data_IF_311779265303
#
_entry.id   IF_311779265303
#
_cell.length_a   1.000
_cell.length_b   1.000
_cell.length_c   1.000
_cell.angle_alpha   90.00
_cell.angle_beta   90.00
_cell.angle_gamma   90.00
#
_symmetry.space_group_name_H-M   'P 1'
#
loop_
_entity.id
_entity.type
_entity.pdbx_description
1 polymer ?
#
# COMPACT_ATOMS: atom_id res chain seq x y z
N UNK A 1 -16.81 2.72 23.74
CA UNK A 1 -15.53 2.87 23.94
C UNK A 1 -15.00 2.08 24.41
N UNK A 2 -13.84 0.87 24.25
CA UNK A 2 -13.65 -0.24 24.91
C UNK A 2 -12.41 0.40 26.21
N UNK A 3 -12.75 0.15 27.49
CA UNK A 3 -11.85 -0.40 28.66
C UNK A 3 -10.15 0.12 28.41
N UNK A 4 -9.77 -0.54 27.59
CA UNK A 4 -8.26 -0.39 27.42
C UNK A 4 -8.01 0.88 26.55
N UNK A 5 -8.59 1.22 25.02
CA UNK A 5 -9.05 2.36 24.95
C UNK A 5 -8.88 3.44 25.64
N UNK A 6 -9.48 3.93 25.92
CA UNK A 6 -10.23 4.58 26.99
C UNK A 6 -9.23 5.05 28.63
N UNK A 7 -8.42 3.84 28.90
CA UNK A 7 -7.47 3.98 29.86
C UNK A 7 -6.11 4.18 28.85
N UNK A 8 -5.31 4.11 27.86
CA UNK A 8 -4.61 4.60 26.92
C UNK A 8 -4.96 5.88 26.51
N UNK A 9 -6.05 6.41 26.10
CA UNK A 9 -6.13 7.41 25.72
C UNK A 9 -6.40 8.37 27.20
N UNK A 10 -6.84 8.08 28.61
CA UNK A 10 -6.27 8.70 29.55
C UNK A 10 -4.99 9.11 29.96
N UNK A 11 -4.26 8.25 29.96
CA UNK A 11 -2.59 8.39 29.83
C UNK A 11 -2.22 9.48 28.39
N UNK A 12 -2.63 9.25 27.63
CA UNK A 12 -2.34 9.99 26.35
C UNK A 12 -2.27 11.65 26.41
N UNK A 13 -3.86 12.09 27.43
CA UNK A 13 -4.03 13.04 28.09
C UNK A 13 -3.28 13.93 28.76
N UNK A 14 -3.24 12.78 29.94
CA UNK A 14 -2.03 13.97 30.94
C UNK A 14 -0.57 13.67 30.50
N UNK A 15 0.06 13.12 28.95
CA UNK A 15 1.09 13.31 28.73
C UNK A 15 1.67 14.51 28.26
N UNK A 16 0.98 15.50 28.45
CA UNK A 16 1.64 16.82 28.15
C UNK A 16 2.46 16.94 29.64
N UNK A 17 2.28 16.00 30.54
CA UNK A 17 2.84 16.10 32.16
C UNK A 17 3.78 14.91 32.58
N UNK A 18 3.70 13.48 31.90
CA UNK A 18 4.58 12.51 32.66
C UNK A 18 4.78 11.72 31.14
N UNK A 19 5.88 11.05 31.02
CA UNK A 19 6.43 10.65 29.80
C UNK A 19 6.45 9.08 30.07
N UNK A 20 6.70 8.59 31.46
CA UNK A 20 7.07 7.02 31.61
C UNK A 20 5.82 6.38 32.05
N UNK A 21 4.54 6.57 32.23
CA UNK A 21 3.51 6.07 32.11
C UNK A 21 2.47 5.41 30.51
N UNK A 22 3.31 6.42 30.05
CA UNK A 22 2.66 5.61 28.42
C UNK A 22 3.23 4.29 27.97
N UNK A 23 4.70 4.09 28.58
CA UNK A 23 5.07 2.35 27.91
C UNK A 23 3.86 1.34 28.75
N UNK A 24 3.61 1.86 29.61
CA UNK A 24 2.80 0.49 30.52
C UNK A 24 1.07 0.44 30.10
N UNK A 25 0.93 1.18 29.36
CA UNK A 25 -0.53 1.27 29.23
C UNK A 25 -0.58 0.21 27.69
N UNK A 26 0.65 0.81 26.79
CA UNK A 26 0.75 0.50 25.79
C UNK A 26 0.74 -0.86 25.18
N UNK A 27 1.18 -1.64 26.26
CA UNK A 27 1.16 -3.16 25.80
C UNK A 27 0.02 -4.20 25.95
N UNK A 28 -0.73 -3.84 27.06
CA UNK A 28 -2.30 -4.35 27.28
C UNK A 28 -3.25 -4.11 26.10
N UNK A 29 -2.94 -2.80 25.50
CA UNK A 29 -3.82 -2.25 24.08
C UNK A 29 -3.30 -3.10 23.36
N UNK A 30 -2.15 -3.14 22.81
CA UNK A 30 -1.38 -3.81 21.24
C UNK A 30 -2.02 -5.48 21.65
N UNK A 31 -1.81 -6.06 23.10
CA UNK A 31 -2.60 -7.10 23.32
C UNK A 31 -4.01 -7.54 23.11
N UNK A 32 -4.81 -6.58 23.16
CA UNK A 32 -6.10 -6.55 23.94
C UNK A 32 -6.90 -6.24 21.70
N UNK A 33 -5.62 -5.49 20.92
CA UNK A 33 -5.90 -5.47 19.93
C UNK A 33 -5.54 -6.64 18.54
N UNK A 34 -4.87 -7.20 19.49
CA UNK A 34 -3.89 -8.78 18.78
C UNK A 34 -5.40 -9.72 18.69
N UNK A 35 -5.77 -9.66 20.18
CA UNK A 35 -6.71 -11.05 20.49
C UNK A 35 -7.57 -10.75 19.71
N UNK A 36 -8.32 -9.40 19.07
CA UNK A 36 -9.50 -8.86 18.70
C UNK A 36 -9.11 -9.43 17.20
N UNK A 37 -8.22 -9.47 16.75
CA UNK A 37 -7.87 -9.46 15.24
C UNK A 37 -7.42 -10.85 15.23
N UNK A 38 -6.97 -11.37 15.81
CA UNK A 38 -7.10 -13.07 15.84
C UNK A 38 -8.22 -13.88 15.80
N UNK A 39 -9.45 -13.59 16.56
CA UNK A 39 -10.70 -13.95 16.88
C UNK A 39 -11.20 -13.04 15.51
N UNK A 40 -11.39 -12.28 15.02
CA UNK A 40 -12.01 -11.45 13.60
C UNK A 40 -11.42 -11.95 12.47
N UNK A 41 -9.88 -12.66 12.50
CA UNK A 41 -9.64 -13.59 11.35
C UNK A 41 -9.53 -14.81 11.66
N UNK A 42 -10.29 -15.92 12.35
CA UNK A 42 -10.41 -16.80 12.61
C UNK A 42 -10.98 -17.68 11.17
N UNK A 43 -10.84 -18.87 10.64
CA UNK A 43 -11.24 -19.29 8.87
C UNK A 43 -12.87 -19.10 9.15
N UNK A 44 -13.80 -19.14 9.96
CA UNK A 44 -15.35 -19.22 9.97
C UNK A 44 -15.73 -17.77 9.54
N UNK A 45 -14.79 -16.56 9.73
CA UNK A 45 -15.51 -15.19 9.73
C UNK A 45 -14.65 -14.70 8.22
N UNK A 46 -13.77 -15.19 7.69
CA UNK A 46 -12.90 -14.56 6.52
C UNK A 46 -13.79 -14.31 5.25
N UNK A 47 -14.97 -15.48 4.83
CA UNK A 47 -15.62 -15.37 4.09
C UNK A 47 -14.75 -15.96 2.90
N UNK A 48 -15.41 -16.02 1.65
CA UNK A 48 -14.66 -16.58 0.62
C UNK A 48 -14.09 -16.09 -0.72
N UNK A 49 -12.89 -16.07 -0.95
CA UNK A 49 -12.26 -15.29 -2.15
C UNK A 49 -13.47 -15.86 -3.43
N UNK A 50 -13.45 -14.57 -3.96
CA UNK A 50 -14.01 -15.03 -5.48
C UNK A 50 -13.41 -15.51 -6.13
N UNK A 51 -14.55 -15.99 -7.34
CA UNK A 51 -14.23 -17.68 -8.17
C UNK A 51 -14.04 -16.32 -9.17
N UNK A 52 -12.93 -16.47 -10.19
CA UNK A 52 -12.67 -15.79 -11.00
C UNK A 52 -12.21 -16.56 -12.43
N UNK A 53 -12.43 -16.55 -13.11
CA UNK A 53 -11.36 -17.22 -14.61
C UNK A 53 -10.24 -17.38 -14.79
N UNK A 54 -9.58 -17.86 -15.02
CA UNK A 54 -8.25 -17.62 -15.43
C UNK A 54 -7.61 -16.29 -16.38
N UNK A 55 -8.78 -15.83 -17.59
CA UNK A 55 -8.67 -14.66 -18.10
C UNK A 55 -8.24 -13.69 -16.97
N UNK A 56 -9.49 -13.72 -16.58
CA UNK A 56 -10.05 -12.25 -14.66
C UNK A 56 -8.47 -12.68 -14.02
N UNK A 57 -7.69 -13.79 -13.61
CA UNK A 57 -6.75 -13.85 -12.84
C UNK A 57 -5.66 -13.06 -13.44
N UNK A 58 -5.25 -13.28 -15.03
CA UNK A 58 -4.14 -13.16 -15.81
C UNK A 58 -4.53 -11.28 -15.76
N UNK A 59 -6.09 -10.50 -15.88
CA UNK A 59 -6.12 -9.05 -15.95
C UNK A 59 -5.67 -8.60 -14.24
N UNK A 60 -6.03 -9.51 -13.39
CA UNK A 60 -5.98 -8.94 -12.11
C UNK A 60 -4.21 -9.33 -11.48
N UNK A 61 -3.60 -10.22 -12.22
CA UNK A 61 -2.32 -9.94 -12.25
C UNK A 61 -1.45 -9.11 -12.58
N UNK A 62 -1.82 -8.71 -13.81
CA UNK A 62 -1.15 -7.52 -14.79
C UNK A 62 -1.77 -6.09 -13.84
N UNK A 63 -2.68 -5.84 -13.39
CA UNK A 63 -3.14 -4.95 -12.67
C UNK A 63 -2.24 -4.90 -11.06
N UNK A 64 -2.09 -5.82 -10.46
CA UNK A 64 -1.74 -5.80 -9.40
C UNK A 64 0.32 -5.75 -9.18
N UNK A 65 0.25 -6.42 -10.63
CA UNK A 65 2.01 -6.17 -11.03
C UNK A 65 2.16 -4.73 -11.27
N UNK A 66 1.61 -3.95 -11.67
CA UNK A 66 1.58 -2.03 -12.30
C UNK A 66 1.47 -1.39 -11.30
N UNK A 67 0.42 -2.04 -10.10
CA UNK A 67 0.56 -1.17 -8.89
C UNK A 67 1.57 -1.51 -8.14
N UNK A 68 2.21 -2.76 -8.22
CA UNK A 68 3.50 -2.70 -7.01
C UNK A 68 4.62 -2.31 -7.81
N UNK A 69 4.61 -2.16 -8.56
CA UNK A 69 6.13 -1.49 -9.43
C UNK A 69 6.17 0.11 -8.70
N UNK A 70 4.72 0.76 -8.90
CA UNK A 70 4.50 1.89 -8.21
C UNK A 70 4.66 2.26 -6.42
N UNK A 71 4.08 1.13 -5.94
CA UNK A 71 4.59 1.42 -4.52
C UNK A 71 6.18 1.16 -4.27
N UNK A 72 7.22 0.17 -5.48
CA UNK A 72 8.38 0.11 -5.91
C UNK A 72 8.85 1.95 -5.50
N UNK A 73 8.46 2.32 -6.37
CA UNK A 73 8.87 3.79 -6.97
C UNK A 73 9.10 4.58 -5.83
N UNK A 74 7.54 4.16 -4.97
CA UNK A 74 7.70 5.25 -3.62
C UNK A 74 8.21 4.80 -2.66
N UNK A 75 8.97 4.15 -2.49
CA UNK A 75 9.45 3.49 -1.70
C UNK A 75 10.80 3.87 -1.88
N UNK A 76 11.57 3.82 -2.78
CA UNK A 76 12.52 4.06 -3.58
C UNK A 76 13.22 5.54 -3.01
N UNK A 77 11.97 6.61 -3.91
CA UNK A 77 11.76 8.15 -3.36
C UNK A 77 11.32 8.24 -2.29
N UNK A 78 10.60 7.37 -1.64
CA UNK A 78 11.46 7.91 0.21
C UNK A 78 12.46 7.46 0.50
N UNK A 79 13.22 6.67 0.43
CA UNK A 79 14.73 5.91 0.82
C UNK A 79 15.60 7.40 -0.15
N UNK A 80 15.25 7.66 -1.10
CA UNK A 80 16.45 8.95 -1.28
C UNK A 80 16.39 9.95 -1.12
N UNK A 81 14.61 10.07 -0.62
CA UNK A 81 14.55 11.67 0.19
C UNK A 81 14.98 11.91 1.69
N UNK A 82 14.81 10.17 2.26
CA UNK A 82 15.86 10.02 3.39
C UNK A 82 17.57 10.09 3.82
N UNK A 83 18.08 9.32 2.58
CA UNK A 83 19.65 9.82 2.12
C UNK A 83 19.96 11.04 2.33
N UNK A 84 19.22 12.35 1.62
CA UNK A 84 19.40 13.55 1.02
C UNK A 84 19.38 14.31 2.58
N UNK A 85 18.53 13.81 3.52
CA UNK A 85 18.26 14.33 4.73
C UNK A 85 19.44 14.13 5.78
N UNK A 86 19.69 13.36 5.52
CA UNK A 86 20.66 12.66 6.51
C UNK A 86 22.41 12.81 6.18
N UNK A 87 22.54 13.10 4.90
CA UNK A 87 24.09 13.29 4.32
C UNK A 87 23.91 15.20 4.07
N UNK A 88 23.00 15.91 4.15
CA UNK A 88 23.22 17.52 4.08
C UNK A 88 24.52 18.21 4.55
N UNK A 89 25.13 17.37 4.97
CA UNK A 89 26.55 18.43 5.65
C UNK A 89 27.71 17.80 5.19
N UNK A 90 27.23 16.59 4.41
CA UNK A 90 28.25 16.21 3.12
C UNK A 90 28.66 16.31 1.88
N UNK A 91 28.95 17.74 1.66
CA UNK A 91 28.63 18.60 0.28
C UNK A 91 29.01 17.54 -1.16
N UNK A 92 30.11 16.46 -0.59
CA UNK A 92 31.08 15.90 -2.09
C UNK A 92 30.52 14.85 -2.53
N UNK A 93 28.78 14.53 -2.09
CA UNK A 93 28.20 13.33 -2.45
C UNK A 93 26.46 13.80 -3.14
N UNK A 94 26.58 14.85 -2.55
CA UNK A 94 24.75 15.65 -2.80
C UNK A 94 24.24 15.95 -4.27
N UNK A 95 25.24 15.95 -5.03
CA UNK A 95 24.82 15.88 -6.27
C UNK A 95 24.23 14.50 -6.59
N UNK A 96 25.20 13.34 -6.38
CA UNK A 96 24.98 11.72 -6.84
C UNK A 96 23.40 11.62 -5.87
N UNK A 97 23.51 12.14 -4.94
CA UNK A 97 21.85 11.58 -4.37
C UNK A 97 20.68 13.00 -4.87
N UNK A 98 20.90 14.17 -5.50
CA UNK A 98 19.81 14.35 -5.92
C UNK A 98 19.64 13.99 -7.40
N UNK A 99 20.96 13.30 -7.76
CA UNK A 99 20.33 12.66 -9.37
C UNK A 99 19.52 11.08 -8.97
N UNK A 100 20.01 10.83 -8.29
CA UNK A 100 18.93 9.45 -7.36
C UNK A 100 17.51 9.71 -7.93
N UNK A 101 17.21 10.87 -6.39
CA UNK A 101 16.51 11.37 -6.35
C UNK A 101 15.19 11.82 -7.04
N UNK A 102 15.77 12.64 -8.64
CA UNK A 102 15.39 12.74 -9.58
C UNK A 102 14.83 11.70 -10.77
N UNK A 103 16.34 10.83 -10.84
CA UNK A 103 15.53 9.17 -11.64
C UNK A 103 14.38 8.73 -10.85
N UNK A 104 14.62 8.29 -9.74
CA UNK A 104 13.65 7.60 -8.84
C UNK A 104 12.09 8.65 -9.08
N UNK A 105 12.19 10.06 -9.50
CA UNK A 105 11.25 10.86 -9.40
C UNK A 105 10.13 10.08 -10.53
N UNK A 106 11.45 10.62 -11.69
CA UNK A 106 10.74 10.13 -13.16
C UNK A 106 9.85 8.52 -13.55
N UNK A 107 10.90 7.89 -12.44
CA UNK A 107 10.86 6.55 -12.62
C UNK A 107 9.29 6.19 -11.88
N UNK A 108 8.90 7.20 -11.27
CA UNK A 108 7.56 7.04 -10.25
C UNK A 108 6.49 7.35 -11.68
N UNK A 109 6.58 8.57 -11.92
CA UNK A 109 5.85 9.25 -13.25
C UNK A 109 5.63 8.28 -14.22
N UNK A 110 6.47 7.90 -14.92
CA UNK A 110 6.62 6.69 -15.84
C UNK A 110 5.64 5.39 -15.45
N UNK A 111 6.06 5.26 -14.26
CA UNK A 111 5.05 3.80 -13.90
C UNK A 111 3.52 4.00 -13.38
N UNK A 112 3.60 5.45 -13.03
CA UNK A 112 1.88 6.04 -12.72
C UNK A 112 1.57 6.20 -14.28
N UNK A 113 2.46 6.35 -15.39
CA UNK A 113 1.49 6.80 -16.83
C UNK A 113 1.33 5.20 -17.40
N UNK A 114 2.04 4.40 -17.17
CA UNK A 114 1.70 2.62 -17.30
C UNK A 114 1.03 2.01 -16.95
N UNK A 115 0.30 2.24 -15.53
CA UNK A 115 -0.44 2.23 -14.21
C UNK A 115 -1.80 2.65 -15.52
N UNK A 116 -2.06 3.79 -15.66
CA UNK A 116 -2.98 4.57 -16.44
C UNK A 116 -3.36 4.23 -17.13
N UNK A 117 -2.20 3.74 -18.03
CA UNK A 117 -2.51 3.15 -19.94
C UNK A 117 -2.87 1.45 -19.26
N UNK A 118 -2.43 0.60 -18.60
CA UNK A 118 -2.77 -0.63 -18.42
C UNK A 118 -4.17 -0.69 -17.76
N UNK A 119 -4.68 0.21 -16.92
CA UNK A 119 -6.13 0.39 -16.63
C UNK A 119 -7.50 0.56 -17.74
N UNK A 120 -6.76 2.06 -18.46
CA UNK A 120 -7.44 2.27 -19.45
C UNK A 120 -7.50 1.12 -20.94
N UNK A 121 -6.74 -0.05 -21.12
CA UNK A 121 -6.52 -1.10 -21.58
C UNK A 121 -7.95 -2.00 -21.49
N UNK A 122 -7.51 -2.24 -19.66
CA UNK A 122 -8.58 -3.52 -19.11
C UNK A 122 -9.84 -2.88 -19.04
N UNK A 123 -10.17 -1.66 -19.27
CA UNK A 123 -11.54 -0.53 -18.59
C UNK A 123 -12.48 -0.88 -19.90
N UNK A 124 -12.29 -0.90 -21.09
CA UNK A 124 -12.77 -0.73 -22.26
C UNK A 124 -14.08 -1.93 -22.43
N UNK A 125 -15.20 -1.95 -22.12
CA UNK A 125 -16.35 -2.77 -22.29
C UNK A 125 -16.49 -3.53 -23.40
N UNK A 126 -15.42 -3.44 -24.50
CA UNK A 126 -15.54 -3.63 -26.21
C UNK A 126 -14.73 -4.51 -26.49
N UNK A 127 -14.56 -5.95 -25.63
CA UNK A 127 -14.05 -6.90 -26.06
C UNK A 127 -15.15 -8.32 -26.06
N UNK A 128 -16.36 -7.89 -25.53
CA UNK A 128 -17.36 -9.04 -26.22
C UNK A 128 -17.06 -9.09 -27.76
N UNK A 129 -16.66 -9.86 -27.91
CA UNK A 129 -16.29 -10.77 -29.97
C UNK A 129 -17.29 -9.78 -30.91
N UNK A 130 -17.92 -9.76 -31.82
CA UNK A 130 -18.96 -9.82 -32.67
C UNK A 130 -18.93 -10.76 -32.49
N UNK A 131 -20.39 -11.46 -32.09
CA UNK A 131 -21.32 -12.48 -32.52
C UNK A 131 -21.52 -12.68 -33.80
N UNK A 132 -20.57 -13.56 -34.57
CA UNK A 132 -20.31 -14.15 -36.43
C UNK A 132 -21.90 -14.64 -36.24
N UNK A 133 -22.47 -13.25 -36.67
CA UNK A 133 -24.14 -13.97 -36.94
C UNK A 133 -23.72 -14.27 -38.82
N UNK A 134 -23.00 -15.49 -38.87
CA UNK A 134 -22.96 -16.52 -40.43
C UNK A 134 -22.80 -17.87 -39.83
N UNK A 135 -23.96 -18.54 -39.84
CA UNK A 135 -24.24 -20.00 -40.07
C UNK A 135 -25.62 -19.86 -40.80
N UNK A 136 -26.46 -20.28 -41.53
CA UNK A 136 -25.91 -20.91 -42.85
C UNK A 136 -27.04 -21.30 -43.22
N UNK A 137 -27.37 -21.07 -44.37
CA UNK A 137 -28.57 -21.53 -45.36
C UNK A 137 -30.20 -21.29 -44.96
#
# INVERSE_FOLDING_TARGET
>A
MSGSAMAFLACVLELKAAGAQQALFSRPLVQAVSVLVGFATEPQFLGHAAAVSTEGKEVQTAILGSVMSVVLACVLLTQCLRDLTQHLAEDSKMWDHRERLRNSGCAMSETCTLLSQTLRERSSPRTLLPVNSNSGN
#
